data_IF_391936249334
#
_entry.id   IF_391936249334
#
_cell.length_a   1.000
_cell.length_b   1.000
_cell.length_c   1.000
_cell.angle_alpha   90.00
_cell.angle_beta   90.00
_cell.angle_gamma   90.00
#
_symmetry.space_group_name_H-M   'P 1'
#
loop_
_entity.id
_entity.type
_entity.pdbx_description
1 polymer ?
#
# COMPACT_ATOMS: atom_id res chain seq x y z
N UNK A 1 -27.65 3.66 4.90
CA UNK A 1 -26.85 4.54 4.53
C UNK A 1 -25.82 4.93 5.21
N UNK A 2 -24.78 4.31 5.28
CA UNK A 2 -23.01 4.52 5.89
C UNK A 2 -23.10 6.39 5.23
N UNK A 3 -23.24 7.52 6.03
CA UNK A 3 -22.71 8.52 5.55
C UNK A 3 -21.10 8.63 5.18
N UNK A 4 -20.64 8.43 4.04
CA UNK A 4 -19.49 8.61 3.67
C UNK A 4 -19.43 10.33 3.78
N UNK A 5 -18.18 10.48 4.86
CA UNK A 5 -18.08 12.24 4.81
C UNK A 5 -16.75 11.82 4.00
N UNK A 6 -16.46 12.83 3.09
CA UNK A 6 -15.58 13.48 1.90
C UNK A 6 -14.62 14.13 2.89
N UNK A 7 -13.07 13.64 2.94
CA UNK A 7 -12.01 13.82 3.83
C UNK A 7 -10.96 14.20 3.31
N UNK A 8 -10.83 15.70 2.31
CA UNK A 8 -9.60 15.68 1.50
C UNK A 8 -8.29 15.85 2.13
N UNK A 9 -7.27 15.18 2.17
CA UNK A 9 -6.08 15.27 2.65
C UNK A 9 -4.96 16.05 1.32
N UNK A 10 -4.65 17.37 1.79
CA UNK A 10 -3.81 17.99 0.81
C UNK A 10 -1.86 17.84 1.25
N UNK A 11 -1.35 17.20 0.59
CA UNK A 11 0.26 17.19 1.43
C UNK A 11 0.93 18.29 0.93
N UNK A 12 1.85 18.65 1.86
CA UNK A 12 2.74 19.64 1.63
C UNK A 12 3.89 19.43 0.13
N UNK A 13 3.84 18.14 -0.12
CA UNK A 13 5.17 17.60 -0.89
C UNK A 13 4.61 17.40 -2.16
N UNK A 14 5.15 17.79 -2.91
CA UNK A 14 5.54 17.74 -4.30
C UNK A 14 5.68 16.37 -4.65
N UNK A 15 4.98 15.21 -5.02
CA UNK A 15 4.33 14.27 -5.99
C UNK A 15 4.49 13.44 -7.37
N UNK A 16 5.07 12.96 -7.71
CA UNK A 16 4.43 12.43 -8.85
C UNK A 16 4.25 10.98 -8.89
N UNK A 17 3.27 10.62 -9.69
CA UNK A 17 3.03 8.56 -9.89
C UNK A 17 4.14 8.37 -10.66
N UNK A 18 4.03 6.96 -9.89
CA UNK A 18 5.44 6.11 -9.98
C UNK A 18 5.43 5.64 -11.30
N UNK A 19 4.26 5.46 -12.07
CA UNK A 19 4.27 5.51 -13.95
C UNK A 19 5.42 6.63 -14.43
N UNK A 20 5.29 7.56 -14.25
CA UNK A 20 6.29 8.87 -14.21
C UNK A 20 7.97 8.88 -14.04
N UNK A 21 8.44 7.30 -13.43
CA UNK A 21 9.84 7.43 -13.07
C UNK A 21 10.29 7.52 -13.87
N UNK A 22 11.58 7.97 -14.42
CA UNK A 22 12.46 8.50 -15.39
C UNK A 22 13.20 7.52 -15.93
N UNK A 23 13.23 6.01 -15.15
CA UNK A 23 13.93 5.16 -15.33
C UNK A 23 13.92 4.12 -14.86
N UNK A 24 14.48 2.63 -15.38
CA UNK A 24 14.14 1.34 -14.42
C UNK A 24 14.73 2.08 -12.68
N UNK A 25 15.77 2.42 -12.61
CA UNK A 25 16.00 2.77 -11.07
C UNK A 25 15.54 3.69 -10.04
N UNK A 26 14.60 4.51 -10.37
CA UNK A 26 13.71 5.33 -9.95
C UNK A 26 12.62 4.49 -10.07
N UNK A 27 12.00 3.62 -10.62
CA UNK A 27 10.99 2.78 -10.43
C UNK A 27 11.22 1.67 -9.50
N UNK A 28 12.16 0.89 -9.23
CA UNK A 28 12.97 0.34 -8.55
C UNK A 28 13.06 0.59 -6.95
N UNK A 29 13.69 1.48 -7.08
CA UNK A 29 13.86 2.92 -5.78
C UNK A 29 12.13 3.30 -5.66
N UNK A 30 11.65 3.65 -6.24
CA UNK A 30 10.34 3.54 -5.55
C UNK A 30 9.10 2.59 -4.99
N UNK A 31 9.28 1.44 -5.77
CA UNK A 31 9.25 0.55 -5.47
C UNK A 31 9.40 0.20 -3.85
N UNK A 32 10.48 0.41 -4.21
CA UNK A 32 11.44 -0.67 -2.89
C UNK A 32 10.76 -0.10 -1.46
N UNK A 33 11.30 1.53 -1.56
CA UNK A 33 10.55 2.28 -0.83
C UNK A 33 9.15 2.51 -0.34
N UNK A 34 8.15 2.08 -1.32
CA UNK A 34 6.78 1.98 -0.98
C UNK A 34 6.42 0.64 -0.41
N UNK A 35 7.26 -0.23 -0.61
CA UNK A 35 7.21 -1.41 -0.02
C UNK A 35 7.64 -1.48 1.68
N UNK A 36 8.13 -0.43 2.06
CA UNK A 36 9.09 -0.23 3.17
C UNK A 36 7.76 0.47 3.96
N UNK A 37 7.12 1.01 3.25
CA UNK A 37 6.11 2.29 3.51
C UNK A 37 4.53 1.55 4.29
N UNK A 38 4.87 0.57 3.04
CA UNK A 38 3.34 -0.50 3.33
C UNK A 38 3.74 -1.23 4.64
N UNK A 39 5.35 -1.68 4.72
CA UNK A 39 5.72 -2.79 6.03
C UNK A 39 5.58 -1.63 6.97
N UNK A 40 5.79 -0.69 7.46
CA UNK A 40 5.63 0.55 8.72
C UNK A 40 4.44 0.67 9.03
N UNK A 41 3.59 0.52 8.03
CA UNK A 41 1.66 0.26 7.74
C UNK A 41 1.04 -0.50 8.53
N UNK A 42 1.94 -1.93 8.30
CA UNK A 42 1.62 -3.17 8.77
C UNK A 42 2.06 -3.48 10.44
N UNK A 43 3.21 -2.93 10.62
CA UNK A 43 3.34 -2.60 11.70
C UNK A 43 2.93 -1.93 12.82
N UNK A 44 2.25 -1.01 12.07
CA UNK A 44 1.28 -0.05 13.36
C UNK A 44 -0.75 -0.62 13.44
N UNK A 45 0.12 -1.78 12.52
CA UNK A 45 -1.48 -2.60 12.79
C UNK A 45 -2.08 -2.15 11.83
N UNK A 46 -1.95 -1.98 10.52
CA UNK A 46 -3.15 -2.01 9.17
C UNK A 46 -2.59 -2.56 8.14
N UNK A 47 -3.51 -3.04 7.47
CA UNK A 47 -3.23 -3.36 5.90
C UNK A 47 -3.91 -2.27 4.99
N UNK A 48 -2.91 -1.78 3.80
CA UNK A 48 -3.71 -1.12 2.79
C UNK A 48 -4.98 -1.64 2.24
N UNK A 49 -4.75 -3.12 1.65
CA UNK A 49 -5.89 -3.15 0.91
C UNK A 49 -6.52 -2.37 -0.73
N UNK A 50 -5.06 -1.66 -1.18
CA UNK A 50 -5.54 -0.80 -2.49
C UNK A 50 -3.61 -0.88 -2.66
N UNK A 51 -3.61 -1.61 -2.93
CA UNK A 51 -1.88 -1.61 -3.21
C UNK A 51 -1.83 -1.49 -4.88
N UNK A 52 -1.75 -0.06 -5.58
CA UNK A 52 -1.27 -0.10 -7.15
C UNK A 52 -0.16 0.38 -7.40
N UNK A 53 0.27 0.65 -8.65
CA UNK A 53 1.18 1.79 -9.41
C UNK A 53 0.69 3.47 -9.16
N UNK A 54 -0.47 3.34 -8.72
CA UNK A 54 -1.12 4.34 -8.64
C UNK A 54 -1.06 5.20 -7.59
N UNK A 55 -1.43 4.27 -6.44
CA UNK A 55 -1.27 4.43 -5.14
C UNK A 55 0.19 4.91 -4.45
N UNK A 56 1.65 4.47 -5.42
CA UNK A 56 2.79 4.91 -4.92
C UNK A 56 3.23 6.04 -5.38
N UNK A 57 3.35 6.53 -5.01
CA UNK A 57 4.08 8.61 -4.87
C UNK A 57 5.49 8.36 -5.13
N UNK A 58 6.03 9.08 -6.30
CA UNK A 58 7.67 9.53 -6.01
C UNK A 58 7.55 10.84 -5.61
N UNK A 59 8.58 10.71 -4.46
CA UNK A 59 9.00 12.14 -3.96
C UNK A 59 9.21 13.04 -5.08
N UNK A 60 9.28 14.27 -5.51
CA UNK A 60 10.10 15.15 -6.11
C UNK A 60 11.32 15.57 -5.89
N UNK A 61 11.43 15.46 -4.50
CA UNK A 61 12.83 15.98 -3.66
C UNK A 61 12.56 14.58 -2.52
N UNK A 62 13.36 13.58 -2.74
CA UNK A 62 13.86 12.93 -1.27
C UNK A 62 14.03 13.36 -0.02
N UNK A 63 13.49 12.90 0.68
CA UNK A 63 13.71 13.12 2.15
C UNK A 63 14.46 12.06 3.39
N UNK A 64 15.34 13.14 3.75
CA UNK A 64 16.37 12.28 4.67
C UNK A 64 14.74 11.57 6.03
N UNK A 65 14.99 10.37 6.12
CA UNK A 65 14.61 9.62 6.97
C UNK A 65 15.11 9.14 8.36
N UNK A 66 14.23 8.63 9.35
CA UNK A 66 15.00 7.79 10.15
C UNK A 66 15.28 6.45 9.46
N UNK A 67 16.14 5.46 9.22
CA UNK A 67 15.75 4.17 8.83
C UNK A 67 15.14 3.46 9.73
N UNK A 68 14.53 2.35 8.34
CA UNK A 68 13.85 1.17 9.51
C UNK A 68 14.91 0.07 10.19
N UNK A 69 14.93 0.18 11.60
CA UNK A 69 15.72 -0.50 12.22
C UNK A 69 15.31 -1.91 12.80
N UNK A 70 14.19 -2.40 11.40
CA UNK A 70 13.91 -3.75 11.44
C UNK A 70 14.91 -4.58 10.80
N UNK A 71 14.96 -4.20 9.56
CA UNK A 71 15.90 -4.93 8.87
C UNK A 71 17.76 -4.63 9.13
N UNK A 72 18.46 -5.21 9.66
CA UNK A 72 19.97 -4.78 9.62
C UNK A 72 20.77 -4.29 8.47
N UNK A 73 20.08 -4.42 7.24
CA UNK A 73 20.45 -4.23 6.16
C UNK A 73 19.78 -2.88 5.69
N UNK A 74 18.74 -1.86 6.37
CA UNK A 74 18.12 -0.87 6.18
C UNK A 74 18.74 0.16 6.69
N UNK A 75 19.60 0.44 7.91
CA UNK A 75 19.75 0.93 8.89
C UNK A 75 20.98 2.45 8.00
N UNK A 76 21.38 1.59 6.98
CA UNK A 76 22.04 3.23 6.22
C UNK A 76 21.03 3.80 5.14
N UNK A 77 19.63 3.00 5.21
CA UNK A 77 19.09 3.88 4.06
C UNK A 77 17.68 4.47 4.94
N UNK A 78 18.49 5.83 4.66
CA UNK A 78 17.79 7.21 5.19
C UNK A 78 17.08 8.30 4.49
N UNK A 79 17.36 7.91 2.70
CA UNK A 79 16.65 8.33 1.77
C UNK A 79 15.39 7.66 1.47
N UNK A 80 14.34 8.68 1.52
CA UNK A 80 13.23 8.52 1.33
C UNK A 80 12.34 9.12 -0.07
N UNK A 81 12.27 8.23 -1.22
CA UNK A 81 11.96 8.91 -2.27
C UNK A 81 10.65 8.60 -2.92
N UNK A 82 10.13 7.62 -2.19
CA UNK A 82 8.38 7.44 -1.99
C UNK A 82 7.69 7.11 -1.10
N UNK A 83 6.49 7.60 -1.23
CA UNK A 83 5.36 7.55 -0.17
C UNK A 83 4.59 6.01 -0.64
N UNK A 84 3.57 5.39 0.18
CA UNK A 84 2.61 4.55 -0.08
C UNK A 84 1.69 5.52 -0.14
N UNK A 85 0.25 5.66 -0.48
CA UNK A 85 -0.47 6.30 0.05
C UNK A 85 -2.41 6.17 -0.52
N UNK A 86 -3.08 6.43 -0.50
CA UNK A 86 -4.73 6.19 -0.38
C UNK A 86 -5.00 4.91 0.75
N UNK A 87 -4.65 5.34 1.85
CA UNK A 87 -5.38 4.41 2.58
C UNK A 87 -7.19 4.54 2.72
N UNK A 88 -7.84 4.80 1.92
CA UNK A 88 -9.22 5.17 2.22
C UNK A 88 -9.92 3.37 2.76
N UNK A 89 -9.05 2.89 1.74
CA UNK A 89 -9.32 1.05 2.01
C UNK A 89 -8.59 0.54 3.40
N UNK A 90 -7.84 1.02 3.78
CA UNK A 90 -6.69 1.00 5.05
C UNK A 90 -7.59 0.37 6.14
N UNK A 91 -7.53 -0.69 6.81
CA UNK A 91 -8.35 -1.32 7.70
C UNK A 91 -7.09 -1.80 9.06
N UNK A 92 -7.34 -1.49 10.46
CA UNK A 92 -6.95 -2.64 11.34
C UNK A 92 -6.97 -3.97 11.38
N UNK A 93 -5.81 -4.65 11.49
CA UNK A 93 -5.97 -6.48 10.71
C UNK A 93 -6.72 -6.52 12.28
N UNK A 94 -6.73 -6.44 13.27
CA UNK A 94 -7.37 -6.47 14.48
C UNK A 94 -8.81 -6.32 14.24
N UNK A 95 -9.30 -5.39 13.68
CA UNK A 95 -10.72 -5.10 13.64
C UNK A 95 -11.58 -6.38 12.45
N UNK A 96 -10.43 -6.61 11.49
CA UNK A 96 -10.75 -7.54 10.54
C UNK A 96 -11.13 -8.83 11.23
N UNK A 97 -11.13 -9.49 12.34
CA UNK A 97 -11.17 -10.66 12.91
C UNK A 97 -12.77 -10.21 13.55
N UNK A 98 -13.01 -9.09 13.71
CA UNK A 98 -14.43 -9.14 14.17
C UNK A 98 -15.45 -8.83 12.87
N UNK A 99 -14.94 -8.68 11.63
CA UNK A 99 -16.01 -8.72 10.36
C UNK A 99 -15.89 -10.44 9.95
N UNK A 100 -17.27 -10.79 10.72
CA UNK A 100 -17.77 -11.95 9.72
C UNK A 100 -17.75 -12.59 8.62
N UNK A 101 -17.55 -11.48 6.84
CA UNK A 101 -17.40 -11.53 6.23
C UNK A 101 -16.78 -10.25 5.73
N UNK A 102 -15.44 -9.98 4.85
CA UNK A 102 -15.74 -8.90 4.34
C UNK A 102 -16.35 -9.23 3.31
N UNK A 103 -17.79 -7.69 3.16
CA UNK A 103 -18.42 -7.59 1.77
C UNK A 103 -17.03 -7.29 0.44
N UNK A 104 -16.82 -7.69 -0.60
CA UNK A 104 -16.43 -7.50 -1.44
C UNK A 104 -16.33 -5.67 -2.30
N UNK A 105 -15.30 -5.41 -1.91
CA UNK A 105 -15.04 -4.33 -1.74
C UNK A 105 -13.53 -3.86 -2.32
N UNK A 106 -13.70 -4.03 -3.67
CA UNK A 106 -11.92 -3.41 -4.22
C UNK A 106 -12.34 -3.25 -5.95
N UNK A 107 -12.30 -2.04 -6.20
CA UNK A 107 -12.54 -1.69 -7.35
C UNK A 107 -10.68 -1.89 -8.47
N UNK A 108 -9.85 -2.54 -7.69
CA UNK A 108 -8.41 -2.64 -8.74
C UNK A 108 -8.38 -3.89 -8.91
N UNK A 109 -9.02 -5.01 -9.19
CA UNK A 109 -9.16 -6.26 -10.34
C UNK A 109 -7.77 -6.56 -10.60
N UNK A 110 -6.91 -5.79 -10.93
CA UNK A 110 -5.59 -5.75 -12.16
C UNK A 110 -4.36 -6.34 -10.82
N UNK A 111 -4.62 -5.50 -9.37
CA UNK A 111 -3.81 -5.63 -8.37
C UNK A 111 -3.96 -6.43 -7.17
N UNK A 112 -5.39 -7.22 -7.63
CA UNK A 112 -5.54 -8.10 -6.46
C UNK A 112 -4.99 -9.54 -6.94
N UNK A 113 -4.56 -9.49 -5.65
CA UNK A 113 -4.16 -10.89 -5.14
C UNK A 113 -4.74 -12.45 -5.71
N UNK A 114 -3.84 -13.05 -6.33
CA UNK A 114 -4.69 -14.39 -7.00
C UNK A 114 -5.20 -15.28 -5.91
N UNK A 115 -5.11 -15.34 -4.57
CA UNK A 115 -6.05 -15.89 -3.98
C UNK A 115 -7.18 -15.37 -3.88
N UNK A 116 -7.17 -13.86 -3.63
CA UNK A 116 -8.49 -13.09 -3.52
C UNK A 116 -9.03 -12.98 -4.82
N UNK A 117 -9.17 -13.25 -6.35
CA UNK A 117 -9.07 -12.91 -7.07
C UNK A 117 -10.07 -14.58 -7.36
N UNK A 118 -9.52 -15.54 -6.78
CA UNK A 118 -10.15 -16.94 -6.81
C UNK A 118 -11.10 -16.88 -5.90
N UNK A 119 -10.96 -16.53 -4.39
CA UNK A 119 -12.02 -16.59 -3.74
C UNK A 119 -13.57 -15.80 -4.49
N UNK A 120 -13.06 -14.64 -5.50
CA UNK A 120 -14.42 -13.33 -5.82
C UNK A 120 -14.66 -14.60 -6.80
N UNK A 121 -14.28 -15.10 -7.73
CA UNK A 121 -14.35 -16.28 -8.79
C UNK A 121 -15.51 -17.04 -7.89
N UNK A 122 -15.43 -17.36 -6.90
CA UNK A 122 -15.84 -18.69 -6.43
C UNK A 122 -16.80 -18.19 -5.70
N UNK A 123 -17.13 -17.17 -5.40
CA UNK A 123 -18.11 -16.21 -4.06
C UNK A 123 -17.97 -16.72 -3.08
N UNK A 124 -16.70 -16.41 -2.65
CA UNK A 124 -15.86 -17.33 -1.20
C UNK A 124 -15.62 -15.66 -0.57
N UNK A 125 -16.46 -16.39 0.72
CA UNK A 125 -15.73 -14.45 1.63
C UNK A 125 -14.33 -15.32 1.94
N UNK A 126 -13.32 -14.52 2.24
CA UNK A 126 -11.71 -14.64 2.17
C UNK A 126 -11.46 -13.13 2.47
N UNK A 127 -10.76 -13.27 3.73
CA UNK A 127 -9.63 -12.48 4.45
C UNK A 127 -8.67 -11.65 3.74
N UNK A 128 -8.98 -10.43 3.75
CA UNK A 128 -7.44 -9.86 3.07
C UNK A 128 -6.34 -9.79 4.01
N UNK A 129 -4.98 -10.29 3.38
CA UNK A 129 -3.98 -10.44 4.56
C UNK A 129 -2.87 -9.73 3.86
N UNK A 130 -1.71 -9.45 5.02
CA UNK A 130 -0.70 -8.54 4.69
C UNK A 130 0.30 -8.92 3.19
N UNK A 131 -0.37 -10.45 3.49
CA UNK A 131 0.34 -11.29 1.86
C UNK A 131 -0.16 -11.10 0.45
N UNK A 132 -1.36 -10.34 0.64
CA UNK A 132 -2.32 -9.83 -0.79
C UNK A 132 -1.82 -8.92 -1.39
N UNK A 133 -1.87 -7.67 -0.07
CA UNK A 133 -0.90 -6.58 -0.86
C UNK A 133 0.25 -6.80 -0.42
N UNK A 134 1.39 -7.55 -0.96
CA UNK A 134 2.37 -7.86 -1.26
C UNK A 134 2.90 -8.22 -2.60
N UNK A 135 1.55 -8.97 -2.51
CA UNK A 135 1.31 -9.58 -4.39
C UNK A 135 1.33 -8.60 -4.77
N UNK A 136 0.19 -7.58 -4.46
CA UNK A 136 -0.32 -6.64 -5.67
C UNK A 136 1.22 -5.64 -5.79
N UNK A 137 2.35 -5.49 -5.62
CA UNK A 137 3.52 -4.81 -5.68
C UNK A 137 4.19 -5.64 -6.92
N UNK A 138 3.41 -6.54 -7.63
CA UNK A 138 4.12 -7.51 -8.18
C UNK A 138 3.01 -7.56 -9.90
N UNK A 139 2.12 -6.75 -9.59
CA UNK A 139 0.94 -6.45 -10.79
C UNK A 139 1.08 -5.24 -11.46
#
# INVERSE_FOLDING_TARGET
>A
MENRIHKQLISKKKCHMLRTAAGPYQLLEGLFHGMIGHYNMYVDGWLHRKVSDSNILLLSEPEIQKPPTRFKFTQDLTKCASIIFDGDQAIKWRELLELKHEEHRSETFPYMSMRLLRAWDRGQAVLHTFADDLESFFW
#
